data_IF_389925867545
#
_entry.id   IF_389925867545
#
_cell.length_a   1.000
_cell.length_b   1.000
_cell.length_c   1.000
_cell.angle_alpha   90.00
_cell.angle_beta   90.00
_cell.angle_gamma   90.00
#
_symmetry.space_group_name_H-M   'P 1'
#
loop_
_entity.id
_entity.type
_entity.pdbx_description
1 polymer ?
#
# COMPACT_ATOMS: atom_id res chain seq x y z
N UNK A 1 8.13 1.11 -0.75
CA UNK A 1 9.50 1.25 -0.39
C UNK A 1 10.49 1.67 -1.40
N UNK A 2 10.68 1.50 -2.64
CA UNK A 2 11.68 1.52 -4.06
C UNK A 2 11.43 2.95 -4.26
N UNK A 3 10.52 3.76 -4.19
CA UNK A 3 10.79 5.16 -4.67
C UNK A 3 10.93 5.63 -3.41
N UNK A 4 10.99 5.56 -2.30
CA UNK A 4 12.01 6.43 -1.11
C UNK A 4 13.45 6.04 -1.10
N UNK A 5 13.97 4.86 -1.69
CA UNK A 5 15.21 4.34 -1.55
C UNK A 5 15.52 4.96 -2.95
N UNK A 6 14.76 4.70 -4.08
CA UNK A 6 15.24 5.84 -5.19
C UNK A 6 15.45 7.04 -5.05
N UNK A 7 14.35 7.58 -4.01
CA UNK A 7 14.52 9.29 -4.21
C UNK A 7 15.69 9.80 -3.00
N UNK A 8 16.19 8.82 -2.26
CA UNK A 8 17.17 9.49 -1.10
C UNK A 8 18.57 9.53 -1.61
N UNK A 9 18.73 8.19 -2.95
CA UNK A 9 19.65 8.21 -3.81
C UNK A 9 20.16 9.38 -4.89
N UNK A 10 18.56 9.87 -5.42
CA UNK A 10 18.58 10.89 -6.25
C UNK A 10 19.07 12.45 -5.31
N UNK A 11 18.52 12.42 -4.26
CA UNK A 11 18.57 13.62 -3.20
C UNK A 11 20.07 13.59 -2.98
N UNK A 12 20.93 12.61 -2.64
CA UNK A 12 22.40 12.80 -2.46
C UNK A 12 22.81 12.89 -3.53
N UNK A 13 22.65 12.91 -4.68
CA UNK A 13 23.29 13.67 -5.90
C UNK A 13 22.75 15.23 -6.67
N UNK A 14 21.84 15.47 -5.84
CA UNK A 14 21.15 16.68 -6.41
C UNK A 14 21.43 17.86 -5.07
N UNK A 15 22.93 17.68 -4.80
CA UNK A 15 23.58 18.77 -3.99
C UNK A 15 23.57 20.12 -4.51
N UNK A 16 23.41 20.66 -5.48
CA UNK A 16 23.56 21.53 -6.39
C UNK A 16 21.94 22.46 -6.38
N UNK A 17 20.68 21.64 -6.17
CA UNK A 17 19.69 22.03 -6.12
C UNK A 17 19.02 22.23 -4.84
N UNK A 18 18.69 23.46 -4.18
CA UNK A 18 18.23 24.19 -2.73
C UNK A 18 17.15 23.75 -3.13
N UNK A 19 15.92 23.72 -3.79
CA UNK A 19 15.15 23.32 -4.20
C UNK A 19 14.17 21.89 -4.05
N UNK A 20 15.27 21.07 -4.50
CA UNK A 20 14.84 19.84 -4.28
C UNK A 20 14.48 18.72 -3.47
N UNK A 21 15.74 19.44 -2.53
CA UNK A 21 15.79 18.35 -0.83
C UNK A 21 14.29 18.28 -0.42
N UNK A 22 13.74 19.92 -0.38
CA UNK A 22 12.61 20.13 0.74
C UNK A 22 11.55 19.74 -0.06
N UNK A 23 11.28 19.39 -1.13
CA UNK A 23 10.73 18.46 -2.06
C UNK A 23 10.28 17.12 -2.40
N UNK A 24 11.76 16.61 -2.13
CA UNK A 24 11.96 15.02 -2.14
C UNK A 24 11.35 14.73 -0.49
N UNK A 25 11.95 15.62 0.36
CA UNK A 25 11.32 15.51 2.04
C UNK A 25 9.73 15.27 1.71
N UNK A 26 9.46 16.23 1.11
CA UNK A 26 7.53 16.68 1.82
C UNK A 26 7.01 14.98 1.27
N UNK A 27 8.13 14.58 -0.62
CA UNK A 27 7.17 13.41 -1.11
C UNK A 27 7.30 12.22 -0.44
N UNK A 28 8.61 12.12 0.24
CA UNK A 28 8.33 10.98 1.18
C UNK A 28 7.94 10.78 2.36
N UNK A 29 7.71 11.91 3.36
CA UNK A 29 7.38 12.08 4.07
C UNK A 29 5.12 11.82 4.14
N UNK A 30 4.80 12.35 2.94
CA UNK A 30 3.51 11.80 2.30
C UNK A 30 3.42 10.69 2.47
N UNK A 31 4.55 9.67 1.24
CA UNK A 31 4.02 8.57 1.16
C UNK A 31 4.63 7.76 2.96
N UNK A 32 5.56 8.36 4.10
CA UNK A 32 5.16 7.19 5.16
C UNK A 32 4.48 7.37 5.94
N UNK A 33 3.46 8.49 5.94
CA UNK A 33 2.41 8.38 6.36
C UNK A 33 1.03 7.48 5.76
N UNK A 34 1.19 7.22 4.39
CA UNK A 34 0.15 6.40 3.89
C UNK A 34 0.90 4.95 4.27
N UNK A 35 2.36 4.53 4.56
CA UNK A 35 2.73 3.63 4.67
C UNK A 35 2.75 3.18 6.20
N UNK A 36 2.54 3.69 7.20
CA UNK A 36 2.39 4.08 8.65
C UNK A 36 0.86 3.83 8.77
N UNK A 37 0.07 4.21 7.79
CA UNK A 37 -1.38 3.65 7.69
C UNK A 37 -2.11 2.18 7.57
N UNK A 38 -0.90 1.68 6.74
CA UNK A 38 -0.96 0.82 6.21
C UNK A 38 -0.31 -1.07 7.14
N UNK A 39 0.78 -0.25 7.40
CA UNK A 39 1.64 -1.06 8.25
C UNK A 39 2.43 -0.64 9.67
N UNK A 40 2.40 -1.51 10.27
CA UNK A 40 2.99 -0.88 11.37
C UNK A 40 4.56 -1.12 11.45
N UNK A 41 5.13 0.29 11.12
CA UNK A 41 6.77 0.09 10.89
C UNK A 41 7.64 0.25 12.42
N UNK A 42 6.94 0.34 13.72
CA UNK A 42 7.63 0.48 14.74
C UNK A 42 7.77 -1.06 15.17
N UNK A 43 7.38 -2.20 14.53
CA UNK A 43 7.63 -3.68 15.20
C UNK A 43 8.94 -3.88 14.76
N UNK A 44 9.67 -3.91 15.63
CA UNK A 44 11.28 -4.71 15.83
C UNK A 44 11.16 -6.52 16.22
N UNK A 45 9.78 -6.73 17.06
CA UNK A 45 9.62 -7.88 17.92
C UNK A 45 8.42 -8.33 17.78
N UNK A 46 8.43 -10.18 18.07
CA UNK A 46 7.30 -10.39 18.08
C UNK A 46 6.12 -9.87 19.66
N UNK A 47 6.71 -9.37 20.10
CA UNK A 47 5.89 -8.63 21.09
C UNK A 47 5.27 -7.11 20.80
N UNK A 48 5.93 -6.31 19.87
CA UNK A 48 5.81 -5.16 20.18
C UNK A 48 4.21 -5.20 19.11
N UNK A 49 3.53 -5.89 19.12
CA UNK A 49 2.15 -5.50 19.01
C UNK A 49 1.05 -5.16 20.34
N UNK A 50 1.74 -5.42 21.26
CA UNK A 50 1.10 -4.90 22.70
C UNK A 50 1.64 -3.74 23.48
N UNK A 51 2.49 -2.74 22.42
CA UNK A 51 2.66 -1.58 22.66
C UNK A 51 2.28 -0.93 21.24
N UNK A 52 2.27 -1.25 20.03
CA UNK A 52 2.31 -0.87 19.03
C UNK A 52 0.69 -0.82 18.49
N UNK A 53 -0.27 -0.52 18.15
CA UNK A 53 -1.52 -0.88 17.83
C UNK A 53 -1.71 -1.71 16.07
N UNK A 54 -1.88 -2.81 16.16
CA UNK A 54 -2.32 -3.39 14.57
C UNK A 54 -2.83 -2.39 13.79
N UNK A 55 -2.02 -2.47 12.24
CA UNK A 55 -2.80 -1.57 11.35
C UNK A 55 -3.12 -2.83 10.22
N UNK A 56 -3.94 -1.76 9.10
CA UNK A 56 -4.85 -2.43 8.02
C UNK A 56 -3.67 -4.22 7.35
N UNK A 57 -2.53 -3.67 7.41
CA UNK A 57 -2.06 -4.80 6.89
C UNK A 57 -1.80 -6.60 7.87
N UNK A 58 -2.30 -6.17 9.25
CA UNK A 58 -2.32 -6.84 9.88
C UNK A 58 -3.67 -7.56 10.26
N UNK A 59 -4.92 -6.81 10.40
CA UNK A 59 -5.71 -7.15 9.85
C UNK A 59 -6.22 -8.05 8.78
N UNK A 60 -5.82 -7.55 7.63
CA UNK A 60 -5.75 -8.06 6.50
C UNK A 60 -5.29 -9.60 6.54
N UNK A 61 -3.76 -9.66 6.68
CA UNK A 61 -3.59 -10.99 7.71
C UNK A 61 -4.12 -11.78 8.34
N UNK A 62 -4.72 -11.53 9.45
CA UNK A 62 -5.17 -12.08 10.39
C UNK A 62 -6.70 -12.91 9.75
N UNK A 63 -7.22 -11.86 8.86
CA UNK A 63 -8.23 -12.32 7.78
C UNK A 63 -8.30 -13.53 7.29
N UNK A 64 -6.83 -13.75 6.47
CA UNK A 64 -6.63 -14.69 5.70
C UNK A 64 -6.01 -15.70 6.53
N UNK A 65 -5.71 -15.81 7.60
CA UNK A 65 -5.19 -16.56 8.46
C UNK A 65 -6.70 -17.52 8.26
N UNK A 66 -7.13 -16.93 9.35
CA UNK A 66 -8.59 -17.16 9.70
C UNK A 66 -9.33 -18.22 8.65
N UNK A 67 -9.47 -17.38 7.21
CA UNK A 67 -10.42 -18.16 6.33
C UNK A 67 -9.14 -19.23 5.50
N UNK A 68 -8.01 -19.57 5.96
CA UNK A 68 -7.42 -20.10 5.21
C UNK A 68 -7.11 -21.52 6.30
N UNK A 69 -7.42 -21.19 7.07
CA UNK A 69 -7.59 -22.20 8.48
C UNK A 69 -8.47 -23.52 8.32
N UNK A 70 -9.61 -23.17 7.50
CA UNK A 70 -10.51 -24.10 7.04
C UNK A 70 -10.83 -24.29 6.21
N UNK A 71 -10.94 -26.08 5.99
CA UNK A 71 -11.40 -26.92 4.65
C UNK A 71 -12.92 -26.42 3.76
N UNK A 72 -13.41 -25.53 4.73
CA UNK A 72 -14.90 -25.12 4.30
C UNK A 72 -15.01 -23.77 3.82
N UNK A 73 -16.18 -23.48 3.36
CA UNK A 73 -16.04 -22.00 2.65
C UNK A 73 -16.07 -20.80 3.63
N UNK A 74 -15.68 -19.80 3.63
CA UNK A 74 -15.39 -18.69 4.96
C UNK A 74 -16.84 -18.23 5.35
N UNK A 75 -17.13 -18.50 6.34
CA UNK A 75 -18.23 -17.98 7.45
C UNK A 75 -18.42 -16.57 6.47
N UNK A 76 -19.82 -15.87 6.89
CA UNK A 76 -20.71 -14.88 6.51
C UNK A 76 -19.94 -13.71 7.45
N UNK A 77 -19.29 -13.45 8.81
CA UNK A 77 -18.76 -12.99 9.77
C UNK A 77 -17.19 -12.47 8.62
N UNK A 78 -16.74 -13.30 8.08
CA UNK A 78 -15.10 -13.22 7.54
C UNK A 78 -15.86 -12.02 5.87
N UNK A 79 -16.99 -12.19 5.59
CA UNK A 79 -16.65 -11.29 4.39
C UNK A 79 -17.74 -10.02 5.25
N UNK A 80 -17.71 -9.93 5.94
CA UNK A 80 -18.82 -8.65 6.60
C UNK A 80 -17.49 -7.73 7.12
N UNK A 81 -16.00 -8.75 7.32
CA UNK A 81 -15.50 -8.22 8.20
C UNK A 81 -14.18 -7.48 6.75
N UNK A 82 -14.03 -8.33 6.03
CA UNK A 82 -13.48 -7.91 4.27
C UNK A 82 -14.35 -6.35 4.11
N UNK A 83 -15.62 -6.96 4.47
CA UNK A 83 -16.13 -5.28 3.36
C UNK A 83 -15.83 -4.08 4.39
N UNK A 84 -15.78 -4.33 5.42
CA UNK A 84 -15.16 -3.15 6.39
C UNK A 84 -13.54 -2.62 5.92
N UNK A 85 -13.00 -3.66 5.79
CA UNK A 85 -11.74 -3.48 6.01
C UNK A 85 -11.02 -2.80 4.02
N UNK A 86 -11.78 -3.28 2.91
CA UNK A 86 -11.47 -3.02 1.88
C UNK A 86 -11.43 -1.45 1.84
N UNK A 87 -12.50 -0.53 1.90
CA UNK A 87 -12.85 0.49 1.78
C UNK A 87 -11.48 1.48 2.39
N UNK A 88 -11.01 0.83 3.54
CA UNK A 88 -10.25 1.72 4.36
C UNK A 88 -8.69 1.51 3.40
N UNK A 89 -8.19 0.19 2.86
CA UNK A 89 -7.29 0.07 1.88
C UNK A 89 -7.76 1.02 0.89
N UNK A 90 -8.73 1.38 0.27
CA UNK A 90 -9.42 2.36 -1.27
C UNK A 90 -8.83 3.09 -0.72
N UNK A 91 -8.61 3.53 0.66
CA UNK A 91 -9.02 5.12 0.95
C UNK A 91 -7.18 5.42 1.00
N UNK A 92 -6.34 4.55 0.96
CA UNK A 92 -4.92 5.13 1.17
C UNK A 92 -4.31 4.61 0.28
N UNK A 93 -4.92 3.35 -0.58
CA UNK A 93 -4.26 3.72 -2.32
C UNK A 93 -4.44 4.74 -2.91
N UNK A 94 -6.07 5.22 -2.65
CA UNK A 94 -5.98 6.39 -3.72
C UNK A 94 -5.43 7.48 -2.80
N UNK A 95 -5.16 7.78 -1.81
CA UNK A 95 -4.09 9.43 -1.19
C UNK A 95 -2.76 8.93 -1.71
N UNK A 96 -1.98 7.52 -2.11
CA UNK A 96 -0.82 7.41 -2.17
C UNK A 96 -1.37 7.27 -3.41
N UNK A 97 -1.91 7.23 -4.64
CA UNK A 97 -2.04 8.01 -5.97
C UNK A 97 -1.90 9.37 -6.08
N UNK A 98 -2.98 10.41 -5.27
CA UNK A 98 -2.82 11.43 -5.46
C UNK A 98 -1.70 11.92 -5.37
N UNK A 99 -0.62 11.69 -4.24
CA UNK A 99 0.51 12.42 -4.05
C UNK A 99 1.57 11.73 -4.61
N UNK A 100 1.65 10.63 -5.81
CA UNK A 100 2.50 10.43 -6.73
C UNK A 100 1.97 11.12 -7.89
N UNK A 101 0.88 11.05 -8.43
CA UNK A 101 0.68 12.15 -9.76
C UNK A 101 0.81 13.67 -9.38
N UNK A 102 0.23 14.04 -7.93
CA UNK A 102 0.97 15.58 -7.70
C UNK A 102 2.36 15.74 -7.37
N UNK A 103 3.33 15.15 -6.83
CA UNK A 103 4.75 15.32 -6.61
C UNK A 103 5.38 14.77 -7.69
N UNK A 104 5.52 13.52 -8.06
CA UNK A 104 6.41 12.30 -8.53
C UNK A 104 6.98 13.54 -10.31
N UNK A 105 5.86 13.82 -10.86
CA UNK A 105 6.23 14.42 -11.92
C UNK A 105 6.94 15.57 -11.84
N UNK A 106 7.09 16.19 -10.48
CA UNK A 106 7.81 17.89 -10.55
C UNK A 106 9.56 17.22 -10.03
N UNK A 107 9.39 16.19 -8.82
CA UNK A 107 10.55 15.63 -9.17
C UNK A 107 11.23 15.10 -10.21
N UNK A 108 10.40 14.57 -11.14
CA UNK A 108 11.12 14.03 -12.60
C UNK A 108 11.46 15.13 -12.96
N UNK A 109 10.90 16.15 -13.20
CA UNK A 109 10.95 17.15 -14.19
C UNK A 109 12.74 17.79 -13.81
N UNK A 110 12.56 18.28 -12.22
CA UNK A 110 13.88 18.72 -12.07
C UNK A 110 15.23 17.79 -11.91
N UNK A 111 15.30 16.33 -11.61
CA UNK A 111 16.23 15.22 -12.02
C UNK A 111 16.58 15.71 -13.60
N UNK A 112 15.53 15.75 -14.43
CA UNK A 112 15.73 15.56 -15.55
C UNK A 112 16.57 16.72 -16.13
N UNK A 113 16.16 18.01 -15.81
CA UNK A 113 16.85 19.07 -15.79
C UNK A 113 18.50 18.97 -15.22
N UNK A 114 18.99 18.29 -14.44
CA UNK A 114 20.28 18.05 -13.73
C UNK A 114 20.80 17.12 -14.81
N UNK A 115 20.61 16.42 -15.79
CA UNK A 115 20.53 15.10 -16.36
C UNK A 115 20.78 13.69 -15.32
N UNK A 116 19.66 13.79 -14.44
CA UNK A 116 19.84 12.63 -14.10
C UNK A 116 18.41 11.40 -13.75
N UNK A 117 18.84 10.31 -14.33
CA UNK A 117 17.42 9.58 -14.85
C UNK A 117 16.48 9.46 -13.72
N UNK A 118 14.81 9.69 -14.35
CA UNK A 118 14.22 10.04 -13.67
C UNK A 118 13.84 8.86 -12.49
N UNK A 119 12.55 8.98 -11.69
CA UNK A 119 12.01 7.91 -10.89
C UNK A 119 11.08 7.23 -11.44
N UNK A 120 10.94 6.00 -11.69
CA UNK A 120 9.71 5.01 -12.09
C UNK A 120 9.47 4.36 -11.21
N UNK A 121 7.80 4.21 -11.16
CA UNK A 121 7.20 3.74 -10.16
C UNK A 121 7.08 1.97 -11.00
N UNK A 122 7.73 1.27 -10.08
CA UNK A 122 7.37 -0.17 -10.65
C UNK A 122 5.87 -0.58 -10.78
N UNK A 123 4.94 -1.15 -11.59
CA UNK A 123 4.60 -1.51 -11.87
C UNK A 123 4.23 -2.94 -11.07
N UNK A 124 3.63 -2.72 -9.98
CA UNK A 124 2.91 -4.12 -9.28
C UNK A 124 2.06 -4.93 -10.57
N UNK A 125 2.82 -5.92 -11.24
CA UNK A 125 2.14 -6.65 -12.36
C UNK A 125 1.16 -7.78 -11.47
N UNK A 126 0.24 -7.34 -11.92
CA UNK A 126 -1.15 -8.31 -11.07
C UNK A 126 -1.09 -9.74 -11.64
N UNK A 127 -0.58 -10.61 -11.26
CA UNK A 127 -0.47 -11.75 -11.29
C UNK A 127 0.59 -12.31 -10.57
N UNK A 128 1.04 -12.61 -9.79
CA UNK A 128 2.28 -12.81 -9.24
C UNK A 128 1.59 -14.08 -8.98
N UNK A 129 2.34 -15.67 -8.52
CA UNK A 129 1.78 -16.64 -7.52
C UNK A 129 1.33 -16.00 -5.95
N UNK A 130 -0.21 -15.68 -6.16
CA UNK A 130 -0.69 -15.33 -4.94
C UNK A 130 -1.54 -14.39 -5.19
N UNK A 131 -1.75 -14.11 -6.72
CA UNK A 131 -3.01 -13.29 -7.29
C UNK A 131 -4.41 -13.51 -6.62
N UNK A 132 -5.25 -13.68 -5.92
CA UNK A 132 -6.16 -13.97 -5.47
C UNK A 132 -7.50 -13.74 -6.45
N UNK A 133 -7.58 -15.36 -7.07
CA UNK A 133 -8.72 -15.44 -8.06
C UNK A 133 -9.43 -14.78 -7.14
N UNK A 134 -10.57 -14.00 -7.92
CA UNK A 134 -11.80 -13.32 -8.21
C UNK A 134 -12.91 -14.11 -7.46
N UNK A 135 -13.35 -13.66 -6.36
CA UNK A 135 -14.52 -14.45 -5.47
C UNK A 135 -15.20 -14.73 -6.07
N UNK A 136 -15.70 -16.21 -6.05
CA UNK A 136 -16.87 -16.09 -7.39
C UNK A 136 -18.03 -15.97 -5.62
N UNK A 137 -18.99 -14.46 -6.06
CA UNK A 137 -19.83 -14.38 -5.71
C UNK A 137 -21.19 -14.93 -6.45
N UNK A 138 -22.07 -15.84 -5.72
CA UNK A 138 -22.72 -16.56 -6.03
C UNK A 138 -24.08 -15.90 -6.53
N UNK A 139 -24.45 -15.59 -7.75
CA UNK A 139 -25.92 -14.77 -7.90
C UNK A 139 -26.81 -15.14 -6.87
N UNK A 140 -27.45 -14.18 -6.51
CA UNK A 140 -28.58 -14.76 -4.85
C UNK A 140 -29.57 -15.04 -6.08
N UNK A 141 -29.83 -15.00 -7.31
CA UNK A 141 -31.19 -15.37 -7.68
C UNK A 141 -31.19 -16.65 -8.17
N UNK A 142 -30.74 -17.37 -7.18
CA UNK A 142 -31.87 -19.26 -7.67
C UNK A 142 -32.66 -19.44 -6.52
N UNK A 143 -33.77 -19.15 -6.37
CA UNK A 143 -34.75 -19.10 -5.64
C UNK A 143 -34.81 -20.32 -5.40
N UNK A 144 -34.60 -20.84 -4.18
CA UNK A 144 -35.31 -22.49 -3.70
C UNK A 144 -37.06 -22.43 -3.45
N UNK A 145 -37.69 -22.59 -4.70
CA UNK A 145 -39.03 -22.98 -4.62
C UNK A 145 -38.94 -24.53 -4.22
N UNK A 146 -39.42 -24.83 -3.10
CA UNK A 146 -39.92 -25.99 -2.06
C UNK A 146 -39.59 -26.52 -0.60
#
# INVERSE_FOLDING_TARGET
RNLKTDLTDRTAKMTANAAFAPLAKKFADSLSAVEDSVYQTKNQSGQDPLNFPIRLNNQFSSLLSFVSSGERRPPKQAYDVLAVLNPKLDLQMARMERIIAADLPKINAMLKAAGLPEITRNKIEKGGPGAAQPVFVPDETTGFDR
#
